data_IF_129353908681
#
_entry.id   IF_129353908681
#
_cell.length_a   1.000
_cell.length_b   1.000
_cell.length_c   1.000
_cell.angle_alpha   90.00
_cell.angle_beta   90.00
_cell.angle_gamma   90.00
#
_symmetry.space_group_name_H-M   'P 1'
#
loop_
_entity.id
_entity.type
_entity.pdbx_description
1 polymer ?
#
# COMPACT_ATOMS: atom_id res chain seq x y z
N UNK A 1 -8.39 -3.62 37.02
CA UNK A 1 -7.36 -3.53 36.73
C UNK A 1 -7.39 -3.25 35.05
N UNK A 2 -7.92 -2.74 34.20
CA UNK A 2 -8.25 -2.67 32.95
C UNK A 2 -7.24 -2.97 31.69
N UNK A 3 -7.14 -3.63 30.30
CA UNK A 3 -6.27 -2.85 29.75
C UNK A 3 -6.26 -1.68 28.94
N UNK A 4 -5.89 -0.92 29.84
CA UNK A 4 -5.66 0.35 28.86
C UNK A 4 -5.36 0.71 27.53
N UNK A 5 -6.00 1.18 26.99
CA UNK A 5 -5.29 1.85 25.17
C UNK A 5 -3.93 1.93 25.71
N UNK A 6 -3.28 2.98 26.66
CA UNK A 6 -1.65 2.71 27.26
C UNK A 6 -0.86 1.64 26.64
N UNK A 7 -1.68 0.65 27.35
CA UNK A 7 -0.87 -0.54 27.41
C UNK A 7 -0.78 -1.13 26.26
N UNK A 8 -1.58 -1.12 25.45
CA UNK A 8 -1.54 -1.31 23.82
C UNK A 8 -0.53 -0.85 23.22
N UNK A 9 -0.29 0.49 23.53
CA UNK A 9 0.67 1.09 22.31
C UNK A 9 1.71 0.84 23.10
N UNK A 10 2.15 0.02 23.98
CA UNK A 10 3.64 0.31 24.87
C UNK A 10 4.30 -1.79 23.99
N UNK A 11 3.23 -2.10 24.00
CA UNK A 11 3.01 -3.80 22.94
C UNK A 11 3.08 -3.09 21.78
N UNK A 12 2.54 -2.74 20.90
CA UNK A 12 2.46 -2.65 19.49
C UNK A 12 4.19 -2.07 18.80
N UNK A 13 4.98 -1.01 19.79
CA UNK A 13 5.58 -0.16 19.76
C UNK A 13 7.19 -1.55 20.08
N UNK A 14 6.90 -2.61 20.86
CA UNK A 14 7.95 -4.14 20.87
C UNK A 14 7.25 -4.27 19.83
N UNK A 15 6.65 -4.64 19.17
CA UNK A 15 6.35 -6.02 18.18
C UNK A 15 7.15 -5.15 17.16
N UNK A 16 6.44 -3.91 16.90
CA UNK A 16 7.40 -3.29 15.90
C UNK A 16 8.87 -3.35 15.83
N UNK A 17 9.14 -3.30 16.56
CA UNK A 17 10.79 -3.44 17.05
C UNK A 17 11.31 -4.77 16.64
N UNK A 18 10.76 -5.51 17.19
CA UNK A 18 11.33 -7.44 17.64
C UNK A 18 11.10 -7.71 15.79
N UNK A 19 9.37 -7.39 14.92
CA UNK A 19 9.23 -7.82 13.91
C UNK A 19 10.02 -6.61 12.71
N UNK A 20 10.38 -5.93 13.12
CA UNK A 20 10.92 -4.65 12.08
C UNK A 20 9.45 -4.10 10.85
N UNK A 21 9.45 -2.73 10.89
CA UNK A 21 9.22 -2.33 10.17
C UNK A 21 8.48 -2.91 8.63
N UNK A 22 9.83 -3.66 7.52
CA UNK A 22 9.37 -4.61 6.68
C UNK A 22 8.27 -5.24 6.71
N UNK A 23 8.37 -6.58 7.52
CA UNK A 23 7.60 -7.04 7.73
C UNK A 23 6.01 -7.08 8.39
N UNK A 24 6.10 -5.85 8.73
CA UNK A 24 4.06 -5.41 9.28
C UNK A 24 3.38 -4.69 8.15
N UNK A 25 4.60 -4.19 7.37
CA UNK A 25 4.03 -3.58 6.02
C UNK A 25 3.28 -4.32 5.03
N UNK A 26 4.02 -5.53 4.71
CA UNK A 26 2.86 -6.95 3.98
C UNK A 26 1.84 -6.96 4.41
N UNK A 27 2.20 -7.68 5.82
CA UNK A 27 1.02 -7.99 6.48
C UNK A 27 -0.33 -6.98 6.76
N UNK A 28 0.14 -6.06 7.38
CA UNK A 28 -0.79 -4.99 7.29
C UNK A 28 -1.87 -4.73 6.03
N UNK A 29 -0.88 -4.76 4.87
CA UNK A 29 -1.63 -4.78 3.66
C UNK A 29 -2.79 -5.32 3.01
N UNK A 30 -2.44 -7.26 3.50
CA UNK A 30 -3.01 -8.34 3.52
C UNK A 30 -4.54 -8.17 4.33
N UNK A 31 -4.24 -7.75 5.58
CA UNK A 31 -4.68 -7.47 6.50
C UNK A 31 -5.94 -6.38 5.82
N UNK A 32 -5.62 -5.28 5.99
CA UNK A 32 -6.33 -4.35 5.82
C UNK A 32 -7.30 -4.37 4.43
N UNK A 33 -6.76 -5.20 3.42
CA UNK A 33 -7.84 -5.64 2.36
C UNK A 33 -8.92 -6.42 2.70
N UNK A 34 -8.56 -7.17 3.80
CA UNK A 34 -8.95 -8.76 4.14
C UNK A 34 -10.30 -7.78 5.04
N UNK A 35 -10.02 -6.77 6.16
CA UNK A 35 -10.97 -5.81 6.91
C UNK A 35 -11.63 -4.88 5.84
N UNK A 36 -11.32 -4.72 4.86
CA UNK A 36 -12.05 -3.90 3.60
C UNK A 36 -12.89 -4.45 3.04
N UNK A 37 -12.85 -5.69 2.81
CA UNK A 37 -13.68 -6.18 2.00
C UNK A 37 -14.67 -6.44 3.12
N UNK A 38 -14.22 -7.20 4.02
CA UNK A 38 -15.01 -7.67 5.19
C UNK A 38 -16.50 -6.31 5.20
N UNK A 39 -15.75 -5.38 6.12
CA UNK A 39 -16.67 -4.09 6.36
C UNK A 39 -17.54 -3.34 5.06
N UNK A 40 -17.03 -3.50 3.91
CA UNK A 40 -17.73 -3.50 2.35
C UNK A 40 -19.28 -4.33 2.39
N UNK A 41 -18.99 -5.56 2.56
CA UNK A 41 -19.64 -6.78 2.65
C UNK A 41 -20.80 -6.65 3.32
N UNK A 42 -20.13 -6.17 4.78
CA UNK A 42 -21.10 -5.87 5.76
C UNK A 42 -22.47 -4.43 5.45
N UNK A 43 -21.57 -3.30 4.96
CA UNK A 43 -22.20 -2.11 4.41
C UNK A 43 -23.03 -2.06 2.89
N UNK A 44 -22.78 -2.95 2.19
CA UNK A 44 -23.64 -3.51 1.14
C UNK A 44 -24.85 -4.15 1.51
N UNK A 45 -25.59 -4.62 2.75
CA UNK A 45 -25.92 -5.06 3.51
C UNK A 45 -27.58 -4.18 4.18
N UNK A 46 -26.75 -2.91 4.53
CA UNK A 46 -27.32 -1.53 5.10
C UNK A 46 -27.46 -0.66 4.06
N UNK A 47 -26.65 -0.10 2.94
CA UNK A 47 -26.80 0.14 2.23
C UNK A 47 -26.75 0.44 0.76
N UNK A 48 -27.83 -0.01 -0.20
CA UNK A 48 -27.37 -0.27 -1.46
C UNK A 48 -26.84 1.18 -2.09
N UNK A 49 -25.97 0.93 -2.77
CA UNK A 49 -25.15 2.04 -3.82
C UNK A 49 -24.40 3.31 -2.83
N UNK A 50 -23.47 3.06 -2.94
CA UNK A 50 -22.70 4.28 -3.37
C UNK A 50 -21.04 3.29 -3.23
N UNK A 51 -20.13 3.95 -4.56
CA UNK A 51 -18.75 3.79 -5.15
C UNK A 51 -18.01 3.74 -3.63
N UNK A 52 -16.92 3.14 -3.76
CA UNK A 52 -15.55 3.45 -3.22
C UNK A 52 -14.24 2.63 -3.82
N UNK A 53 -13.82 3.08 -5.20
CA UNK A 53 -12.10 2.95 -5.00
C UNK A 53 -11.70 2.58 -6.28
N UNK A 54 -11.75 4.13 -7.19
CA UNK A 54 -10.77 4.03 -8.29
C UNK A 54 -9.09 3.57 -7.88
N UNK A 55 -8.66 2.65 -8.78
CA UNK A 55 -6.98 2.53 -9.19
C UNK A 55 -6.11 2.61 -7.38
N UNK A 56 -5.37 1.38 -7.38
CA UNK A 56 -4.02 1.31 -6.89
C UNK A 56 -3.55 0.43 -7.94
N UNK A 57 -3.27 1.24 -9.27
CA UNK A 57 -2.00 0.72 -10.28
C UNK A 57 -0.77 0.96 -8.91
N UNK A 58 -0.22 -0.31 -8.37
CA UNK A 58 1.08 0.13 -7.71
C UNK A 58 1.54 -0.13 -9.33
N UNK A 59 2.35 0.48 -10.13
CA UNK A 59 3.25 0.79 -10.80
C UNK A 59 4.28 0.33 -10.16
N UNK A 60 5.38 -0.95 -10.54
CA UNK A 60 5.76 -1.36 -9.48
C UNK A 60 7.23 -0.29 -9.46
N UNK A 61 7.89 0.49 -8.52
CA UNK A 61 8.77 1.22 -8.75
C UNK A 61 10.16 0.12 -8.88
N UNK A 62 10.42 -0.47 -9.96
CA UNK A 62 10.97 -1.00 -10.23
C UNK A 62 12.94 0.01 -9.91
N UNK A 63 13.35 -0.53 -8.69
CA UNK A 63 14.66 -0.28 -8.48
C UNK A 63 15.53 -0.44 -9.15
N UNK A 64 16.12 -0.28 -10.44
CA UNK A 64 16.78 -0.13 -11.57
C UNK A 64 17.30 1.10 -11.80
N UNK A 65 18.24 1.36 -10.71
CA UNK A 65 19.16 2.70 -10.94
C UNK A 65 20.27 2.14 -11.91
N UNK A 66 19.97 1.87 -13.37
CA UNK A 66 21.16 2.57 -13.93
C UNK A 66 20.99 2.65 -15.37
N UNK A 67 21.13 4.15 -16.24
CA UNK A 67 21.47 4.47 -17.39
C UNK A 67 21.23 3.81 -18.52
N UNK A 68 20.13 4.34 -18.46
CA UNK A 68 19.82 4.09 -20.83
C UNK A 68 19.83 6.03 -21.01
N UNK A 69 21.13 6.72 -21.01
CA UNK A 69 21.05 7.92 -22.21
C UNK A 69 21.34 7.42 -23.42
N UNK A 70 20.49 6.82 -24.12
CA UNK A 70 20.65 6.34 -25.59
C UNK A 70 19.21 6.85 -26.36
N UNK A 71 18.61 7.96 -26.45
CA UNK A 71 17.40 7.82 -27.36
C UNK A 71 17.46 9.41 -27.61
N UNK A 72 18.19 10.54 -27.50
CA UNK A 72 18.31 11.48 -28.00
C UNK A 72 19.30 11.93 -29.28
N UNK A 73 19.88 11.28 -30.16
CA UNK A 73 20.32 10.99 -30.91
C UNK A 73 20.12 11.16 -32.65
N UNK A 74 18.66 10.37 -32.62
CA UNK A 74 18.51 9.89 -34.52
C UNK A 74 16.87 10.21 -34.75
N UNK A 75 16.96 11.69 -33.95
CA UNK A 75 15.49 12.62 -35.21
C UNK A 75 15.33 13.70 -35.86
N UNK A 76 16.79 14.43 -35.43
CA UNK A 76 17.31 15.54 -35.93
C UNK A 76 18.10 15.52 -37.64
N UNK A 77 17.83 14.22 -38.16
CA UNK A 77 18.43 14.39 -39.29
C UNK A 77 17.69 14.00 -40.82
N UNK A 78 16.47 13.78 -40.63
CA UNK A 78 15.53 13.54 -41.47
C UNK A 78 14.14 14.00 -41.72
N UNK A 79 13.99 15.28 -41.05
CA UNK A 79 13.04 16.11 -41.45
C UNK A 79 13.21 16.95 -41.22
N UNK A 80 13.77 18.37 -42.57
CA UNK A 80 13.60 19.52 -42.63
C UNK A 80 14.45 20.23 -43.71
#
# INVERSE_FOLDING_TARGET
MGLSIWQILIVVVLVILLFGRGKISDLMGDVAQGIKSFRKGMSDDDAGTTSAGKTIEGERVDGNATADAKDTAQRETLKN
#
